data_IF_812867537158
#
_entry.id   IF_812867537158
#
_cell.length_a   1.000
_cell.length_b   1.000
_cell.length_c   1.000
_cell.angle_alpha   90.00
_cell.angle_beta   90.00
_cell.angle_gamma   90.00
#
_symmetry.space_group_name_H-M   'P 1'
#
loop_
_entity.id
_entity.type
_entity.pdbx_description
1 polymer ?
#
# COMPACT_ATOMS: atom_id res chain seq x y z
N UNK A 1 -2.59 11.33 -27.39
CA UNK A 1 -1.13 10.94 -26.38
C UNK A 1 -2.13 11.04 -24.76
N UNK A 2 -2.52 12.32 -24.48
CA UNK A 2 -2.81 12.34 -22.85
C UNK A 2 -3.83 10.17 -22.45
N UNK A 3 -4.80 10.36 -22.97
CA UNK A 3 -5.72 8.74 -22.93
C UNK A 3 -5.07 7.36 -22.44
N UNK A 4 -3.73 7.19 -23.60
CA UNK A 4 -2.88 6.70 -23.45
C UNK A 4 -1.73 6.28 -21.79
N UNK A 5 -1.61 7.71 -21.65
CA UNK A 5 -0.46 8.01 -20.39
C UNK A 5 -1.06 7.96 -19.23
N UNK A 6 -2.67 8.07 -19.19
CA UNK A 6 -3.60 7.67 -17.87
C UNK A 6 -3.66 6.50 -18.04
N UNK A 7 -4.08 5.79 -19.14
CA UNK A 7 -4.49 4.38 -18.77
C UNK A 7 -3.41 3.18 -18.10
N UNK A 8 -1.90 3.79 -18.65
CA UNK A 8 -0.87 3.44 -18.19
C UNK A 8 -0.58 3.55 -16.85
N UNK A 9 -0.98 4.70 -16.47
CA UNK A 9 -0.54 4.96 -15.14
C UNK A 9 -1.62 3.85 -14.23
N UNK A 10 -2.88 4.33 -14.12
CA UNK A 10 -3.54 3.97 -13.73
C UNK A 10 -3.73 2.27 -13.29
N UNK A 11 -3.46 1.36 -14.62
CA UNK A 11 -3.01 0.20 -14.46
C UNK A 11 -1.53 0.04 -13.96
N UNK A 12 -0.48 0.56 -14.36
CA UNK A 12 0.69 0.68 -13.16
C UNK A 12 0.51 0.67 -11.61
N UNK A 13 -0.55 1.48 -10.81
CA UNK A 13 -0.92 2.15 -9.69
C UNK A 13 -1.95 0.98 -9.02
N UNK A 14 -2.98 0.43 -9.74
CA UNK A 14 -3.94 -0.63 -9.32
C UNK A 14 -3.78 -2.08 -9.66
N UNK A 15 -2.47 -2.14 -10.08
CA UNK A 15 -2.08 -3.92 -10.86
C UNK A 15 -2.93 -4.36 -11.32
N UNK A 16 -3.54 -3.42 -12.15
CA UNK A 16 -4.69 -4.09 -13.44
C UNK A 16 -3.65 -5.19 -14.29
N UNK A 17 -4.55 -6.84 -14.00
CA UNK A 17 -4.07 -7.62 -15.30
C UNK A 17 -5.00 -7.29 -16.09
N UNK A 18 -4.43 -7.95 -17.79
CA UNK A 18 -5.05 -7.59 -18.68
C UNK A 18 -5.10 -6.09 -19.60
N UNK A 19 -6.15 -6.39 -20.51
CA UNK A 19 -6.45 -4.82 -21.25
C UNK A 19 -7.31 -3.87 -20.38
N UNK A 20 -6.84 -2.59 -20.54
CA UNK A 20 -7.74 -1.35 -20.39
C UNK A 20 -8.53 -1.17 -20.53
N UNK A 21 -9.92 -1.56 -20.34
CA UNK A 21 -11.01 -1.48 -21.24
C UNK A 21 -12.16 -0.35 -20.91
N UNK A 22 -13.63 0.43 -21.65
CA UNK A 22 -14.51 0.63 -20.59
C UNK A 22 -14.71 -0.11 -19.47
N UNK A 23 -15.16 -1.17 -19.32
CA UNK A 23 -15.47 -1.95 -18.27
C UNK A 23 -14.60 -1.75 -16.73
N UNK A 24 -13.14 -2.01 -16.92
CA UNK A 24 -12.24 -1.57 -16.62
C UNK A 24 -12.06 -0.29 -15.42
N UNK A 25 -12.70 0.63 -16.29
CA UNK A 25 -12.62 1.76 -16.34
C UNK A 25 -13.76 2.41 -15.21
N UNK A 26 -14.66 1.83 -15.65
CA UNK A 26 -15.82 1.94 -14.78
C UNK A 26 -15.39 1.31 -13.34
N UNK A 27 -15.61 0.26 -13.38
CA UNK A 27 -15.26 -0.26 -12.09
C UNK A 27 -13.78 0.22 -10.89
N UNK A 28 -12.78 0.88 -11.55
CA UNK A 28 -11.90 1.73 -11.03
C UNK A 28 -12.69 3.20 -10.79
N UNK A 29 -13.41 3.39 -11.89
CA UNK A 29 -14.17 4.64 -11.30
C UNK A 29 -14.92 4.28 -9.48
N UNK A 30 -15.90 3.64 -9.80
CA UNK A 30 -16.78 2.47 -8.88
C UNK A 30 -15.66 2.46 -7.41
N UNK A 31 -14.85 1.91 -7.46
CA UNK A 31 -13.30 1.56 -6.35
C UNK A 31 -13.11 2.82 -5.23
N UNK A 32 -13.00 3.46 -6.55
CA UNK A 32 -12.34 5.23 -6.02
C UNK A 32 -13.73 5.83 -5.30
N UNK A 33 -14.73 6.03 -5.85
CA UNK A 33 -15.45 6.49 -5.22
C UNK A 33 -16.01 5.95 -3.94
N UNK A 34 -16.09 4.53 -3.66
CA UNK A 34 -16.32 3.90 -2.34
C UNK A 34 -15.08 3.69 -1.85
N UNK A 35 -13.85 3.99 -1.68
CA UNK A 35 -12.59 4.21 -1.03
C UNK A 35 -12.59 5.78 -0.86
N UNK A 36 -13.02 6.61 -1.55
CA UNK A 36 -13.12 8.23 -1.25
C UNK A 36 -14.64 8.11 0.12
N UNK A 37 -15.21 7.69 -0.22
CA UNK A 37 -16.32 7.97 0.79
C UNK A 37 -16.07 7.41 2.02
N UNK A 38 -15.51 5.95 2.28
CA UNK A 38 -15.06 5.07 3.57
C UNK A 38 -13.72 5.67 4.32
N UNK A 39 -13.09 6.70 3.31
CA UNK A 39 -12.34 7.70 3.94
C UNK A 39 -12.69 8.75 4.51
N UNK A 40 -13.45 9.00 4.06
CA UNK A 40 -14.61 10.54 4.33
C UNK A 40 -15.28 10.03 5.77
N UNK A 41 -15.63 8.75 5.81
CA UNK A 41 -16.78 8.49 7.19
C UNK A 41 -15.47 8.22 7.83
N UNK A 42 -14.32 7.66 7.92
CA UNK A 42 -13.04 7.42 8.61
C UNK A 42 -13.08 8.45 9.35
N UNK A 43 -12.38 9.82 8.75
CA UNK A 43 -11.99 10.83 9.64
C UNK A 43 -13.26 11.94 10.04
N UNK A 44 -14.28 11.96 9.63
CA UNK A 44 -15.64 12.05 10.34
C UNK A 44 -15.41 11.62 12.10
N UNK A 45 -15.56 10.10 11.76
CA UNK A 45 -15.84 9.40 13.09
C UNK A 45 -14.25 9.62 13.55
N UNK A 46 -13.02 9.55 13.08
CA UNK A 46 -11.88 9.60 13.67
C UNK A 46 -11.79 11.54 14.62
N UNK A 47 -12.26 12.15 13.59
CA UNK A 47 -11.78 13.65 14.37
C UNK A 47 -12.70 13.78 15.26
N UNK A 48 -14.27 13.37 14.75
CA UNK A 48 -15.51 13.65 16.10
C UNK A 48 -14.64 12.99 17.59
N UNK A 49 -14.05 11.99 17.59
CA UNK A 49 -13.46 11.15 18.84
C UNK A 49 -12.40 11.72 19.16
N UNK A 50 -11.50 12.04 18.34
CA UNK A 50 -10.57 13.21 19.11
C UNK A 50 -10.83 14.35 19.89
N UNK A 51 -12.00 15.24 18.96
CA UNK A 51 -12.65 16.40 19.45
C UNK A 51 -13.59 16.09 21.01
N UNK A 52 -13.71 14.38 21.06
CA UNK A 52 -15.02 14.69 22.31
C UNK A 52 -13.71 14.23 23.19
N UNK A 53 -12.83 13.19 23.19
CA UNK A 53 -11.77 13.02 23.82
C UNK A 53 -11.25 14.29 24.51
N UNK A 54 -10.76 15.27 23.58
CA UNK A 54 -10.25 16.49 24.28
C UNK A 54 -11.09 17.57 24.93
N UNK A 55 -12.15 17.09 24.48
CA UNK A 55 -13.53 17.74 25.48
C UNK A 55 -13.42 17.24 26.81
N UNK A 56 -13.18 16.32 26.67
CA UNK A 56 -13.81 15.46 28.24
C UNK A 56 -11.71 15.71 28.95
N UNK A 57 -11.13 16.30 28.29
CA UNK A 57 -9.91 16.52 29.47
C UNK A 57 -9.03 15.47 29.21
N UNK A 58 -9.17 14.11 28.75
CA UNK A 58 -8.71 13.05 28.74
C UNK A 58 -7.28 13.05 28.20
N UNK A 59 -7.12 14.13 27.41
CA UNK A 59 -5.45 14.27 26.57
C UNK A 59 -4.84 14.48 27.96
N UNK A 60 -3.68 14.01 28.53
CA UNK A 60 -2.74 14.57 29.78
C UNK A 60 -1.48 15.12 28.66
N UNK A 61 -0.75 14.02 27.68
CA UNK A 61 0.18 14.13 27.28
C UNK A 61 -0.16 14.71 25.42
N UNK A 62 -0.13 16.20 25.13
CA UNK A 62 -0.25 16.48 23.98
C UNK A 62 0.30 15.42 23.00
N UNK A 63 1.84 16.08 23.28
CA UNK A 63 3.00 15.69 22.25
C UNK A 63 2.74 13.82 21.73
N UNK A 64 2.66 12.63 22.83
CA UNK A 64 2.53 11.32 22.47
C UNK A 64 0.39 11.63 21.69
N UNK A 65 -0.15 11.74 22.38
CA UNK A 65 -1.74 11.79 21.09
C UNK A 65 -1.15 12.24 20.25
N UNK A 66 -0.19 13.23 20.24
CA UNK A 66 0.11 14.04 18.57
C UNK A 66 0.11 12.78 17.28
N UNK A 67 1.89 12.07 17.89
CA UNK A 67 2.03 11.25 17.16
C UNK A 67 1.21 9.75 17.06
N UNK A 68 0.60 9.76 18.02
CA UNK A 68 -0.24 8.63 17.76
C UNK A 68 -1.37 8.01 16.98
N UNK A 69 -1.93 9.56 16.92
CA UNK A 69 -2.91 10.30 15.94
C UNK A 69 -2.52 10.13 14.65
N UNK A 70 -1.64 10.27 14.43
CA UNK A 70 -1.10 10.59 13.00
C UNK A 70 -0.18 9.52 12.59
N UNK A 71 0.16 8.08 13.32
CA UNK A 71 0.27 6.95 12.94
C UNK A 71 -0.83 6.15 13.21
N UNK A 72 -2.23 6.81 13.37
CA UNK A 72 -3.32 6.17 13.18
C UNK A 72 -3.75 6.44 11.95
N UNK A 73 -3.64 7.35 11.47
CA UNK A 73 -4.39 8.34 10.28
C UNK A 73 -3.86 7.75 9.16
N UNK A 74 -2.49 7.92 9.00
CA UNK A 74 -1.40 6.98 7.99
C UNK A 74 -2.03 6.01 7.58
N UNK A 75 -2.00 4.99 8.71
CA UNK A 75 -2.07 3.59 8.67
C UNK A 75 -3.52 2.85 8.11
N UNK A 76 -4.81 3.96 9.00
CA UNK A 76 -5.66 3.90 8.55
C UNK A 76 -6.30 3.79 7.18
N UNK A 77 -5.85 5.53 6.97
CA UNK A 77 -6.45 5.81 5.31
C UNK A 77 -5.75 4.63 4.73
N UNK A 78 -4.59 4.56 5.02
CA UNK A 78 -4.11 3.53 3.62
C UNK A 78 -4.68 1.84 3.81
N UNK A 79 -4.58 1.76 5.04
CA UNK A 79 -5.81 0.39 5.14
C UNK A 79 -6.90 0.21 4.04
N UNK A 80 -7.92 1.69 4.46
CA UNK A 80 -8.95 1.97 3.50
C UNK A 80 -9.07 1.67 2.37
N UNK A 81 -8.28 2.61 2.13
CA UNK A 81 -8.27 2.87 0.28
C UNK A 81 -7.57 0.85 0.12
N UNK A 82 -6.41 0.79 0.72
CA UNK A 82 -6.20 -0.75 0.26
C UNK A 82 -7.47 -2.06 0.21
N UNK A 83 -7.94 -1.91 1.79
CA UNK A 83 -8.94 -2.76 1.11
C UNK A 83 -10.51 -2.76 0.53
N UNK A 84 -10.64 -1.28 0.63
CA UNK A 84 -11.64 -0.80 -0.18
C UNK A 84 -11.70 -1.32 -1.89
N UNK A 85 -10.55 -1.02 -1.92
CA UNK A 85 -10.18 -1.67 -3.50
C UNK A 85 -10.07 -2.78 -3.81
N UNK A 86 -9.59 -3.25 -2.80
CA UNK A 86 -8.87 -4.82 -2.80
C UNK A 86 -10.53 -5.69 -3.20
N UNK A 87 -11.32 -5.44 -2.11
CA UNK A 87 -12.56 -5.93 -2.17
C UNK A 87 -13.42 -5.76 -3.39
N UNK A 88 -13.28 -4.66 -4.02
CA UNK A 88 -14.14 -4.49 -5.28
C UNK A 88 -13.37 -4.99 -6.53
N UNK A 89 -12.12 -4.80 -6.06
CA UNK A 89 -11.25 -5.48 -7.76
C UNK A 89 -11.76 -6.98 -7.39
N UNK A 90 -11.69 -7.73 -6.74
CA UNK A 90 -11.91 -9.36 -6.01
C UNK A 90 -13.14 -9.71 -6.59
N UNK A 91 -14.11 -8.52 -6.32
CA UNK A 91 -15.71 -8.97 -6.76
C UNK A 91 -15.74 -8.51 -8.04
N UNK A 92 -15.43 -7.89 -8.65
CA UNK A 92 -15.27 -7.33 -10.44
C UNK A 92 -14.63 -8.51 -11.36
N UNK A 93 -14.12 -9.69 -10.28
CA UNK A 93 -12.49 -10.02 -11.16
C UNK A 93 -11.14 -9.48 -12.47
N UNK A 94 -11.38 -8.32 -12.46
CA UNK A 94 -10.53 -7.25 -12.89
C UNK A 94 -8.55 -7.44 -12.27
N UNK A 95 -8.34 -7.74 -11.06
CA UNK A 95 -7.32 -8.41 -10.56
C UNK A 95 -6.88 -9.50 -10.63
N UNK A 96 -7.87 -10.79 -11.11
CA UNK A 96 -7.75 -11.86 -11.22
C UNK A 96 -5.98 -11.84 -12.71
N UNK A 97 -4.86 -11.90 -12.57
CA UNK A 97 -4.45 -12.65 -13.39
C UNK A 97 -4.03 -14.09 -13.63
N UNK A 98 -4.56 -14.65 -14.61
CA UNK A 98 -5.02 -15.91 -15.27
C UNK A 98 -3.54 -16.24 -15.37
N UNK A 99 -2.97 -17.55 -15.37
CA UNK A 99 -1.82 -18.17 -15.77
C UNK A 99 -1.93 -19.56 -16.10
N UNK A 100 -1.35 -20.06 -17.47
CA UNK A 100 -1.32 -21.35 -17.69
C UNK A 100 -0.36 -21.73 -16.59
N UNK A 101 -0.83 -23.49 -15.79
CA UNK A 101 -0.45 -23.87 -14.84
C UNK A 101 1.23 -23.95 -14.44
N UNK A 102 1.25 -24.28 -16.01
CA UNK A 102 3.13 -25.15 -16.51
C UNK A 102 4.27 -23.65 -16.22
N UNK A 103 3.53 -22.30 -16.51
CA UNK A 103 3.98 -20.57 -15.89
C UNK A 103 3.88 -20.23 -14.84
N UNK A 104 3.19 -21.08 -14.10
CA UNK A 104 2.88 -20.67 -12.59
C UNK A 104 4.04 -19.89 -11.20
N UNK A 105 5.01 -21.54 -11.91
CA UNK A 105 6.61 -21.16 -11.06
C UNK A 105 7.37 -20.19 -11.94
N UNK A 106 7.14 -19.71 -12.82
CA UNK A 106 8.26 -18.76 -13.69
C UNK A 106 7.36 -17.35 -13.25
N UNK A 107 5.94 -17.15 -13.28
CA UNK A 107 5.42 -16.44 -13.25
C UNK A 107 5.53 -15.72 -11.58
N UNK A 108 5.35 -16.70 -10.28
CA UNK A 108 5.75 -16.59 -9.08
C UNK A 108 7.38 -16.21 -8.51
N UNK A 109 8.17 -17.04 -9.37
CA UNK A 109 9.65 -15.93 -9.25
C UNK A 109 9.83 -14.42 -9.91
N UNK A 110 9.25 -14.16 -11.30
CA UNK A 110 9.49 -12.98 -11.49
C UNK A 110 8.74 -12.28 -10.72
N UNK A 111 7.44 -12.18 -10.45
CA UNK A 111 6.65 -11.68 -9.16
C UNK A 111 7.68 -11.51 -8.18
N UNK A 112 7.92 -12.55 -6.89
CA UNK A 112 8.95 -12.29 -6.02
C UNK A 112 10.20 -11.47 -6.31
N UNK A 113 11.18 -11.98 -7.45
CA UNK A 113 12.15 -10.68 -7.95
C UNK A 113 11.83 -9.30 -8.00
N UNK A 114 10.56 -9.05 -8.71
CA UNK A 114 10.38 -7.48 -8.25
C UNK A 114 9.80 -7.26 -7.24
N UNK A 115 9.11 -7.99 -6.29
CA UNK A 115 9.14 -7.58 -4.83
C UNK A 115 9.99 -7.21 -4.00
N UNK A 116 11.10 -8.02 -4.33
CA UNK A 116 12.80 -7.91 -3.16
C UNK A 116 12.79 -6.10 -4.13
N UNK A 117 12.90 -6.23 -5.21
CA UNK A 117 13.51 -5.34 -5.91
C UNK A 117 12.85 -3.78 -5.46
N UNK A 118 11.64 -3.80 -5.47
CA UNK A 118 10.69 -2.79 -4.84
C UNK A 118 11.08 -2.57 -3.44
N UNK A 119 11.45 -3.58 -2.54
CA UNK A 119 11.60 -3.91 -1.03
C UNK A 119 13.16 -3.06 -0.82
N UNK A 120 13.93 -2.98 -1.50
CA UNK A 120 15.41 -3.04 -1.68
C UNK A 120 15.07 -0.85 -2.11
N UNK A 121 14.26 -0.83 -2.72
CA UNK A 121 13.95 0.77 -2.83
C UNK A 121 13.17 1.54 -1.68
N UNK A 122 12.44 0.65 -1.02
CA UNK A 122 11.97 0.71 0.14
C UNK A 122 12.60 1.02 1.27
N UNK A 123 13.82 0.05 1.41
CA UNK A 123 14.35 0.12 2.16
C UNK A 123 15.47 1.36 2.20
N UNK A 124 16.12 1.90 0.77
CA UNK A 124 16.71 3.16 0.93
C UNK A 124 15.98 4.58 1.32
N UNK A 125 14.83 4.60 0.92
CA UNK A 125 13.70 5.33 1.14
C UNK A 125 13.57 5.77 2.68
N UNK A 126 13.16 4.71 3.03
CA UNK A 126 13.24 4.57 4.87
C UNK A 126 14.35 5.60 4.86
N UNK A 127 15.46 4.47 5.21
CA UNK A 127 16.65 5.09 5.64
C UNK A 127 16.86 6.38 5.26
N UNK A 128 16.82 6.64 4.12
CA UNK A 128 17.34 8.43 3.75
C UNK A 128 16.11 9.14 4.32
N UNK A 129 14.54 8.35 4.60
CA UNK A 129 13.45 9.54 4.88
C UNK A 129 13.60 9.63 6.53
N UNK A 130 13.59 8.94 7.15
CA UNK A 130 13.56 8.52 8.54
C UNK A 130 14.45 9.35 8.94
N UNK A 131 16.26 9.65 8.48
CA UNK A 131 17.05 10.61 8.83
C UNK A 131 16.67 11.45 8.86
N UNK A 132 16.09 11.78 7.49
CA UNK A 132 15.84 13.61 7.33
C UNK A 132 14.43 14.54 8.17
N UNK A 133 14.12 13.11 9.26
CA UNK A 133 13.13 14.25 10.11
C UNK A 133 13.55 13.36 11.45
N UNK A 134 14.38 12.99 12.02
CA UNK A 134 15.30 13.07 13.32
C UNK A 134 15.49 14.19 13.78
N UNK A 135 14.67 14.37 14.84
CA UNK A 135 15.28 16.16 15.40
C UNK A 135 15.70 15.59 16.40
N UNK A 136 16.83 14.64 16.34
CA UNK A 136 17.54 14.85 18.51
C UNK A 136 19.06 15.59 18.11
N UNK A 137 19.05 16.14 17.04
CA UNK A 137 19.71 17.14 17.04
C UNK A 137 21.45 16.89 16.31
N UNK A 138 21.56 15.96 16.57
CA UNK A 138 22.62 14.68 15.63
C UNK A 138 22.92 15.09 13.85
N UNK A 139 24.31 15.46 13.55
CA UNK A 139 24.35 15.68 12.05
C UNK A 139 23.86 14.80 11.22
N UNK A 140 22.71 14.99 10.08
CA UNK A 140 22.28 14.56 9.24
C UNK A 140 23.01 12.94 8.58
N UNK A 141 24.52 13.22 8.83
CA UNK A 141 25.29 12.18 8.21
C UNK A 141 25.64 11.27 9.56
N UNK A 142 25.98 11.10 10.75
CA UNK A 142 26.02 10.89 12.06
C UNK A 142 24.79 10.02 11.71
N UNK A 143 23.64 10.34 12.15
CA UNK A 143 22.26 9.97 11.93
C UNK A 143 22.01 8.90 11.19
N UNK A 144 22.71 9.03 10.13
CA UNK A 144 21.95 8.04 8.85
C UNK A 144 22.87 6.95 8.54
N UNK A 145 24.07 6.71 9.48
CA UNK A 145 24.74 5.98 9.61
C UNK A 145 24.85 5.49 10.77
N UNK A 146 23.66 5.82 11.57
CA UNK A 146 23.88 4.88 12.80
C UNK A 146 23.36 3.18 12.48
N UNK A 147 23.59 2.45 13.59
CA UNK A 147 22.88 1.10 12.80
C UNK A 147 22.04 1.19 13.99
N UNK A 148 21.20 1.84 14.30
CA UNK A 148 19.65 1.55 15.07
C UNK A 148 18.78 1.77 13.81
N UNK A 149 19.08 2.89 12.93
CA UNK A 149 18.31 3.78 11.79
C UNK A 149 18.27 2.66 10.97
N UNK A 150 19.71 1.69 10.52
CA UNK A 150 19.51 0.98 9.20
C UNK A 150 19.11 -0.48 9.59
N UNK A 151 18.90 -1.17 10.86
CA UNK A 151 18.44 -1.78 11.31
C UNK A 151 16.97 -1.70 11.13
N UNK A 152 16.21 -0.68 11.91
CA UNK A 152 14.79 0.21 11.95
C UNK A 152 14.48 -0.15 10.28
N UNK A 153 15.16 0.75 9.60
CA UNK A 153 14.82 0.99 7.95
C UNK A 153 14.65 -0.64 7.52
N UNK A 154 15.99 -1.78 7.46
CA UNK A 154 15.70 -2.60 7.29
C UNK A 154 14.74 -3.64 7.50
N UNK A 155 14.47 -3.50 9.03
CA UNK A 155 13.08 -4.75 9.27
C UNK A 155 11.78 -4.42 8.52
N UNK A 156 11.76 -2.71 8.75
CA UNK A 156 10.51 -2.44 7.96
C UNK A 156 10.68 -2.86 6.00
N UNK A 157 11.28 -2.84 5.38
CA UNK A 157 11.85 -3.16 4.32
C UNK A 157 11.69 -4.69 3.98
N UNK A 158 11.97 -5.80 5.05
CA UNK A 158 12.00 -7.38 5.33
C UNK A 158 10.20 -7.19 5.39
N UNK A 159 9.26 -6.77 6.29
CA UNK A 159 8.44 -6.94 6.53
C UNK A 159 7.32 -6.31 5.32
N UNK A 160 8.01 -5.07 5.03
CA UNK A 160 7.21 -4.61 3.30
C UNK A 160 7.22 -5.74 2.22
N UNK A 161 8.90 -6.46 1.99
CA UNK A 161 8.40 -7.07 1.17
C UNK A 161 8.00 -8.44 0.64
N UNK A 162 7.75 -9.26 2.34
CA UNK A 162 6.88 -10.28 2.74
C UNK A 162 5.60 -9.94 2.50
N UNK A 163 5.10 -8.82 3.15
CA UNK A 163 3.67 -8.44 2.91
C UNK A 163 3.32 -8.67 0.79
N UNK A 164 4.04 -7.63 0.26
CA UNK A 164 3.96 -7.78 -0.99
C UNK A 164 3.71 -8.66 -1.55
N UNK A 165 4.73 -9.70 -1.17
CA UNK A 165 5.21 -11.02 -2.19
C UNK A 165 3.51 -11.60 -1.78
N UNK A 166 3.19 -11.84 -0.52
CA UNK A 166 2.29 -12.87 -0.01
C UNK A 166 0.47 -11.97 -0.44
N UNK A 167 0.30 -11.03 -0.72
CA UNK A 167 -0.92 -10.42 -1.66
C UNK A 167 -0.65 -10.54 -2.46
N UNK A 168 0.69 -10.56 -3.41
CA UNK A 168 0.68 -10.75 -4.82
C UNK A 168 0.43 -12.01 -5.45
N UNK A 169 0.95 -13.40 -4.65
CA UNK A 169 0.78 -14.92 -4.97
C UNK A 169 -0.93 -14.77 -4.99
N UNK A 170 -1.70 -14.16 -4.05
CA UNK A 170 -3.05 -14.72 -4.02
C UNK A 170 -3.86 -13.72 -5.34
N UNK A 171 -2.96 -13.00 -6.00
CA UNK A 171 -3.31 -12.87 -7.64
C UNK A 171 -3.21 -13.29 -8.70
N UNK A 172 -2.59 -14.80 -8.44
CA UNK A 172 -2.34 -15.58 -9.63
C UNK A 172 -3.13 -16.86 -9.50
N UNK A 173 -4.25 -16.61 -10.49
CA UNK A 173 -5.34 -17.98 -10.25
C UNK A 173 -4.41 -18.96 -11.56
N UNK A 174 -4.37 -20.27 -11.57
CA UNK A 174 -4.20 -21.10 -12.33
C UNK A 174 -5.51 -21.42 -13.12
N UNK A 175 -5.50 -21.50 -14.60
CA UNK A 175 -6.11 -22.45 -15.66
C UNK A 175 -5.96 -23.42 -15.84
N UNK A 176 -6.60 -24.29 -15.60
CA UNK A 176 -5.85 -25.74 -16.98
C UNK A 176 -6.92 -25.39 -18.20
N UNK A 177 -6.84 -25.92 -19.00
CA UNK A 177 -7.24 -25.98 -20.22
C UNK A 177 -7.72 -27.24 -20.29
N UNK A 178 -9.20 -27.56 -20.17
CA UNK A 178 -9.98 -28.86 -20.62
C UNK A 178 -9.25 -29.26 -21.69
N UNK A 179 -8.46 -30.16 -22.62
CA UNK A 179 -8.40 -30.36 -23.58
C UNK A 179 -9.65 -30.88 -24.31
N UNK A 180 -9.80 -30.51 -25.50
CA UNK A 180 -10.84 -31.02 -26.39
C UNK A 180 -10.01 -31.81 -27.53
#
# INVERSE_FOLDING_TARGET
MKKKWKQKLIKHFFGIAGIYDEHVELEVGKATTWAVIAVFIFEMIFNFGMLLLASLGAIHNFETVFYLTLAIQIIGVSAIISLVTYFRFKKSGINNKEVIAEKKTATLDKFYRKSVSVGTGFFLFEWIFSTLFDMNGQGLWFTLFTWREIRMALLEAIIFTALMTFFGRRKIKTIKYDNE
#
